data_IF_403923354675
#
_entry.id   IF_403923354675
#
_cell.length_a   1.000
_cell.length_b   1.000
_cell.length_c   1.000
_cell.angle_alpha   90.00
_cell.angle_beta   90.00
_cell.angle_gamma   90.00
#
_symmetry.space_group_name_H-M   'P 1'
#
loop_
_entity.id
_entity.type
_entity.pdbx_description
1 polymer ?
#
# COMPACT_ATOMS: atom_id res chain seq x y z
N UNK A 1 -12.44 20.50 12.93
CA UNK A 1 -12.34 19.48 11.48
C UNK A 1 -10.97 19.98 10.97
N UNK A 2 -10.20 18.79 10.60
CA UNK A 2 -9.34 18.44 10.22
C UNK A 2 -9.29 18.42 8.39
N UNK A 3 -9.34 19.45 7.60
CA UNK A 3 -9.08 19.06 6.40
C UNK A 3 -9.01 17.80 5.46
N UNK A 4 -9.79 16.82 4.38
CA UNK A 4 -9.69 15.92 3.85
C UNK A 4 -7.93 15.72 3.60
N UNK A 5 -7.11 17.04 3.31
CA UNK A 5 -5.85 16.76 3.08
C UNK A 5 -5.02 16.55 3.86
N UNK A 6 -4.92 17.03 4.91
CA UNK A 6 -4.62 16.42 6.52
C UNK A 6 -4.79 15.01 6.78
N UNK A 7 -6.12 14.26 6.49
CA UNK A 7 -6.80 13.31 7.10
C UNK A 7 -5.76 12.38 6.52
N UNK A 8 -6.03 12.60 4.70
CA UNK A 8 -5.42 11.82 3.82
C UNK A 8 -3.66 11.79 3.70
N UNK A 9 -3.11 12.74 4.20
CA UNK A 9 -1.70 12.89 4.36
C UNK A 9 -1.33 11.73 5.34
N UNK A 10 -1.81 12.32 7.09
CA UNK A 10 -1.62 11.35 8.14
C UNK A 10 -1.71 9.77 7.69
N UNK A 11 -2.90 9.73 7.74
CA UNK A 11 -3.63 8.05 7.01
C UNK A 11 -2.39 7.51 5.54
N UNK A 12 -2.25 7.87 5.06
CA UNK A 12 -1.26 7.58 4.09
C UNK A 12 -0.05 6.96 4.55
N UNK A 13 0.97 8.02 5.43
CA UNK A 13 2.13 7.85 6.19
C UNK A 13 1.79 6.57 7.73
N UNK A 14 0.58 6.95 8.34
CA UNK A 14 0.18 6.28 9.26
C UNK A 14 -0.15 4.40 8.62
N UNK A 15 -0.72 4.54 7.34
CA UNK A 15 -1.38 2.99 6.59
C UNK A 15 0.09 2.66 5.82
N UNK A 16 1.20 3.19 5.46
CA UNK A 16 1.91 2.93 4.76
C UNK A 16 3.27 2.22 6.00
N UNK A 17 3.43 3.12 7.35
CA UNK A 17 3.77 2.24 8.29
C UNK A 17 3.19 1.39 8.85
N UNK A 18 2.18 0.83 8.83
CA UNK A 18 1.66 0.08 9.94
C UNK A 18 1.19 -1.33 8.87
N UNK A 19 1.32 -0.78 7.70
CA UNK A 19 1.34 -2.32 6.63
C UNK A 19 2.79 -2.70 6.64
N UNK A 20 4.19 -1.32 6.46
CA UNK A 20 5.11 -2.28 6.21
C UNK A 20 5.98 -2.96 7.54
N UNK A 21 5.38 -2.47 9.17
CA UNK A 21 5.49 -3.31 10.55
C UNK A 21 4.78 -4.46 10.25
N UNK A 22 3.74 -4.82 9.61
CA UNK A 22 2.53 -6.07 9.30
C UNK A 22 3.79 -6.82 9.03
N UNK A 23 4.19 -6.30 7.40
CA UNK A 23 5.37 -7.26 6.32
C UNK A 23 6.47 -7.87 7.32
N UNK A 24 7.36 -6.57 7.90
CA UNK A 24 8.53 -7.09 8.80
C UNK A 24 7.72 -8.09 9.65
N UNK A 25 7.06 -8.27 10.46
CA UNK A 25 6.90 -9.07 11.82
C UNK A 25 6.24 -10.52 10.95
N UNK A 26 5.51 -10.42 9.63
CA UNK A 26 4.94 -11.61 8.90
C UNK A 26 6.61 -12.28 8.30
N UNK A 27 7.55 -11.59 7.99
CA UNK A 27 8.69 -12.39 7.89
C UNK A 27 9.46 -13.16 8.75
N UNK A 28 9.31 -12.65 9.98
CA UNK A 28 9.79 -12.97 11.06
C UNK A 28 9.23 -14.57 11.23
N UNK A 29 7.95 -14.72 11.10
CA UNK A 29 7.37 -16.01 11.49
C UNK A 29 6.74 -16.64 10.17
N UNK A 30 8.05 -16.65 9.21
CA UNK A 30 8.05 -17.73 7.96
C UNK A 30 7.80 -17.45 6.54
N UNK A 31 6.97 -15.98 6.93
CA UNK A 31 6.91 -15.70 5.29
C UNK A 31 8.15 -14.80 4.52
N UNK A 32 8.08 -14.89 3.03
CA UNK A 32 9.14 -14.49 2.60
C UNK A 32 9.24 -13.07 2.68
N UNK A 33 10.72 -12.99 2.39
CA UNK A 33 10.87 -10.83 2.59
C UNK A 33 10.44 -10.41 1.31
N UNK A 34 9.05 -9.16 1.92
CA UNK A 34 8.72 -8.29 1.07
C UNK A 34 8.88 -7.06 1.59
N UNK A 35 9.76 -5.82 0.83
CA UNK A 35 10.37 -4.89 1.25
C UNK A 35 10.12 -3.72 -0.34
N UNK A 36 8.89 -3.26 0.12
CA UNK A 36 9.05 -1.94 -1.08
C UNK A 36 9.63 -1.34 -1.39
N UNK A 37 10.35 -0.63 -0.14
CA UNK A 37 11.72 0.12 0.17
C UNK A 37 12.72 -0.67 -1.44
N UNK A 38 12.92 -1.24 -1.00
CA UNK A 38 14.25 -2.14 -1.40
C UNK A 38 13.91 -2.13 -3.05
N UNK A 39 12.89 -3.24 -3.10
CA UNK A 39 12.62 -2.62 -4.89
C UNK A 39 12.86 -1.94 -5.36
N UNK A 40 11.38 -0.88 -5.19
CA UNK A 40 12.06 0.59 -5.30
C UNK A 40 13.36 1.14 -6.04
N UNK A 41 13.95 0.99 -4.66
CA UNK A 41 15.57 1.54 -4.88
C UNK A 41 16.31 0.43 -6.00
N UNK A 42 16.02 -0.77 -5.92
CA UNK A 42 16.95 -1.47 -6.92
C UNK A 42 16.27 -1.13 -8.65
N UNK A 43 14.90 -1.56 -8.69
CA UNK A 43 14.29 -0.97 -9.92
C UNK A 43 14.94 0.27 -10.45
N UNK A 44 15.14 1.61 -9.30
CA UNK A 44 15.65 2.60 -10.44
C UNK A 44 17.21 3.14 -9.86
N UNK A 45 18.16 1.92 -9.43
CA UNK A 45 19.13 2.18 -9.14
C UNK A 45 19.51 3.30 -8.42
N UNK A 46 18.51 3.59 -7.22
CA UNK A 46 19.04 4.66 -6.44
C UNK A 46 19.27 4.17 -5.01
N UNK A 47 19.46 4.73 -3.66
CA UNK A 47 19.68 4.13 -2.73
C UNK A 47 18.31 3.88 -2.21
N UNK A 48 19.00 3.53 -1.01
CA UNK A 48 17.66 2.78 -0.17
C UNK A 48 16.34 3.94 0.97
N UNK A 49 17.18 5.24 1.22
CA UNK A 49 16.65 5.90 1.51
C UNK A 49 15.61 6.68 0.61
N UNK A 50 16.21 6.35 -0.82
CA UNK A 50 15.05 7.32 -1.55
C UNK A 50 14.07 6.34 -1.77
N UNK A 51 13.80 5.11 -1.73
CA UNK A 51 13.14 3.83 -1.92
C UNK A 51 12.23 3.47 -0.50
N UNK A 52 12.60 4.42 0.37
CA UNK A 52 11.92 4.68 1.64
C UNK A 52 10.84 5.93 1.50
N UNK A 53 11.60 7.18 0.92
CA UNK A 53 10.51 8.41 0.16
C UNK A 53 9.91 7.87 -0.77
N UNK A 54 9.68 7.38 -1.49
CA UNK A 54 9.15 7.11 -2.39
C UNK A 54 7.92 5.86 -2.06
N UNK A 55 8.27 4.75 -1.22
CA UNK A 55 7.29 4.20 -0.47
C UNK A 55 6.41 4.92 -0.12
N UNK A 56 6.34 5.84 1.23
CA UNK A 56 5.88 6.69 1.99
C UNK A 56 4.77 7.58 0.55
N UNK A 57 5.84 8.27 -0.13
CA UNK A 57 4.74 9.02 -1.57
C UNK A 57 3.85 8.57 -1.63
N UNK A 58 4.19 7.10 -2.18
CA UNK A 58 3.09 6.49 -2.97
C UNK A 58 1.60 6.18 -2.40
N UNK A 59 1.60 5.84 -0.87
CA UNK A 59 1.12 5.20 0.37
C UNK A 59 0.30 7.08 0.48
N UNK A 60 0.58 8.35 0.59
CA UNK A 60 0.14 9.71 0.64
C UNK A 60 -0.76 9.44 -0.42
N UNK A 61 -0.05 9.24 -1.95
CA UNK A 61 -0.67 9.26 -3.25
C UNK A 61 -2.45 8.55 -3.34
N UNK A 62 -2.15 7.01 -2.95
CA UNK A 62 -3.35 6.47 -2.60
C UNK A 62 -4.12 6.84 -1.54
N UNK A 63 -3.96 7.34 -0.68
CA UNK A 63 -4.84 8.16 0.49
C UNK A 63 -5.37 9.11 -0.07
N UNK A 64 -4.51 9.88 -0.77
CA UNK A 64 -5.39 11.02 -1.31
C UNK A 64 -6.57 10.60 -2.43
N UNK A 65 -6.27 9.07 -3.16
CA UNK A 65 -7.08 8.60 -3.85
C UNK A 65 -8.38 8.25 -3.44
N UNK A 66 -8.00 7.61 -2.30
CA UNK A 66 -9.09 7.18 -1.09
C UNK A 66 -10.22 8.57 -0.84
N UNK A 67 -9.69 9.24 -0.43
CA UNK A 67 -10.64 10.55 -0.02
C UNK A 67 -11.09 11.56 -0.96
N UNK A 68 -10.70 11.85 -1.64
CA UNK A 68 -11.04 12.36 -2.81
C UNK A 68 -12.02 11.42 -4.26
N UNK A 69 -11.93 10.24 -4.09
CA UNK A 69 -11.94 9.84 -5.65
C UNK A 69 -12.59 8.14 -4.84
N UNK A 70 -11.87 7.60 -4.19
CA UNK A 70 -13.09 6.20 -4.36
C UNK A 70 -13.86 6.08 -2.64
N UNK A 71 -13.78 6.72 -2.10
CA UNK A 71 -14.87 7.24 -0.92
C UNK A 71 -16.03 7.62 -1.20
N UNK A 72 -16.37 8.19 -2.59
CA UNK A 72 -17.53 8.33 -3.05
C UNK A 72 -17.74 7.39 -3.80
N UNK A 73 -17.10 5.87 -4.53
CA UNK A 73 -17.32 4.95 -4.69
C UNK A 73 -18.26 3.96 -3.79
N UNK A 74 -17.74 3.61 -2.61
CA UNK A 74 -18.21 3.45 -1.59
C UNK A 74 -19.00 3.72 -0.79
N UNK A 75 -19.57 4.93 -0.69
CA UNK A 75 -20.68 5.48 0.44
C UNK A 75 -21.57 5.03 0.56
N UNK A 76 -22.21 3.94 0.25
CA UNK A 76 -23.47 2.99 0.03
C UNK A 76 -22.78 1.62 1.43
N UNK A 77 -21.67 1.69 2.04
CA UNK A 77 -20.72 0.80 2.69
C UNK A 77 -20.65 1.02 3.88
N UNK A 78 -21.38 0.98 4.74
CA UNK A 78 -21.86 1.25 6.24
C UNK A 78 -20.36 1.45 6.91
N UNK A 79 -19.85 0.45 6.80
CA UNK A 79 -18.47 -0.24 7.76
C UNK A 79 -16.89 0.34 7.05
N UNK A 80 -16.47 1.21 8.05
CA UNK A 80 -14.88 1.72 7.51
C UNK A 80 -13.86 1.02 7.39
N UNK A 81 -14.17 -0.51 8.27
CA UNK A 81 -13.38 -1.36 8.28
C UNK A 81 -13.58 -2.31 6.24
N UNK A 82 -14.40 -2.38 6.11
CA UNK A 82 -14.91 -3.06 5.12
C UNK A 82 -14.72 -2.12 3.78
N UNK A 83 -15.04 -0.84 3.97
CA UNK A 83 -14.69 0.34 3.10
C UNK A 83 -13.23 0.32 2.40
N UNK A 84 -12.30 -0.04 3.97
CA UNK A 84 -10.95 0.37 3.65
C UNK A 84 -10.02 -1.54 3.23
N UNK A 85 -11.44 -2.45 3.31
CA UNK A 85 -10.30 -3.57 2.82
C UNK A 85 -10.69 -3.64 1.03
N UNK A 86 -12.03 -3.16 0.78
CA UNK A 86 -12.40 -2.88 -0.84
C UNK A 86 -11.31 -2.42 -1.23
N UNK A 87 -10.93 -0.88 -0.81
CA UNK A 87 -10.01 -0.24 -1.17
C UNK A 87 -8.59 -0.65 -1.06
N UNK A 88 -8.11 -1.35 -0.02
CA UNK A 88 -6.68 -2.14 0.00
C UNK A 88 -6.63 -3.16 -1.32
N UNK A 89 -7.57 -3.89 -1.72
CA UNK A 89 -7.83 -4.92 -2.21
C UNK A 89 -7.81 -4.14 -3.82
N UNK A 90 -8.64 -3.21 -4.04
CA UNK A 90 -8.51 -2.50 -5.37
C UNK A 90 -7.31 -1.63 -5.86
N UNK A 91 -6.45 -1.53 -4.36
CA UNK A 91 -4.94 -0.68 -4.79
C UNK A 91 -3.96 -1.83 -4.71
N UNK A 92 -4.33 -3.22 -4.14
CA UNK A 92 -3.27 -4.55 -4.89
C UNK A 92 -3.46 -4.46 -6.21
N UNK A 93 -4.62 -4.77 -7.02
CA UNK A 93 -4.70 -5.43 -8.31
C UNK A 93 -4.27 -3.92 -8.95
N UNK A 94 -4.66 -2.85 -8.78
CA UNK A 94 -3.66 -1.70 -9.12
C UNK A 94 -1.91 -1.68 -9.31
N UNK A 95 -1.86 -1.89 -8.04
CA UNK A 95 -0.15 -2.19 -7.72
C UNK A 95 0.19 -3.53 -8.69
N UNK A 96 -0.56 -4.73 -9.22
CA UNK A 96 -0.09 -5.61 -9.45
C UNK A 96 0.11 -5.45 -11.50
N UNK A 97 -0.81 -4.38 -11.35
CA UNK A 97 -0.68 -4.30 -13.43
C UNK A 97 0.21 -3.20 -13.49
N UNK A 98 0.31 -2.45 -12.53
CA UNK A 98 1.80 -1.26 -12.64
C UNK A 98 2.56 -2.03 -12.57
N UNK A 99 3.13 -2.90 -11.61
CA UNK A 99 4.11 -3.62 -11.55
C UNK A 99 4.58 -4.74 -12.79
N UNK A 100 3.45 -4.92 -13.24
CA UNK A 100 3.61 -5.83 -14.44
C UNK A 100 3.88 -4.90 -15.58
N UNK A 101 3.49 -3.85 -15.68
CA UNK A 101 3.60 -2.84 -17.04
C UNK A 101 5.05 -1.95 -16.53
N UNK A 102 5.58 -2.04 -15.40
CA UNK A 102 6.76 -1.53 -15.46
C UNK A 102 8.09 -2.78 -15.57
N UNK A 103 7.62 -3.66 -15.21
CA UNK A 103 8.58 -4.58 -15.66
C UNK A 103 8.40 -5.15 -17.02
N UNK A 104 7.89 -4.76 -17.81
CA UNK A 104 7.99 -4.91 -19.26
C UNK A 104 9.14 -3.86 -19.69
N UNK A 105 9.39 -2.17 -19.17
CA UNK A 105 9.78 -1.91 -19.59
C UNK A 105 11.30 -1.72 -18.75
N UNK A 106 11.56 -2.27 -17.40
CA UNK A 106 12.38 -1.87 -16.75
C UNK A 106 12.56 -3.65 -15.82
N UNK A 107 13.89 -3.64 -15.76
CA UNK A 107 14.89 -4.47 -14.99
C UNK A 107 13.40 -5.12 -13.78
N UNK A 108 12.95 -5.89 -13.26
CA UNK A 108 12.65 -6.53 -12.00
C UNK A 108 13.44 -6.97 -11.60
N UNK A 109 13.31 -6.56 -9.75
CA UNK A 109 14.10 -7.48 -8.89
C UNK A 109 13.83 -8.96 -9.07
N UNK A 110 14.44 -10.00 -8.22
CA UNK A 110 14.05 -11.61 -8.64
C UNK A 110 13.17 -11.78 -7.43
N UNK A 111 11.84 -12.00 -7.45
CA UNK A 111 11.37 -12.88 -6.10
C UNK A 111 11.92 -13.72 -5.55
N UNK A 112 12.15 -14.40 -4.76
CA UNK A 112 12.72 -15.12 -4.06
C UNK A 112 12.00 -15.67 -2.59
N UNK A 113 11.78 -16.85 -2.54
CA UNK A 113 10.48 -18.08 -2.01
C UNK A 113 9.19 -18.32 -2.29
N UNK A 114 8.43 -18.14 -1.41
CA UNK A 114 7.34 -19.08 -1.60
C UNK A 114 6.51 -18.24 -2.83
N UNK A 115 6.21 -18.61 -3.94
CA UNK A 115 5.10 -17.41 -4.51
C UNK A 115 3.88 -17.03 -3.64
N UNK A 116 3.46 -18.32 -3.59
CA UNK A 116 1.58 -18.01 -2.59
C UNK A 116 1.76 -17.28 -1.80
N UNK A 117 2.68 -17.64 -0.81
CA UNK A 117 2.89 -16.18 0.50
C UNK A 117 3.37 -15.34 0.01
N UNK A 118 4.15 -14.91 -0.52
CA UNK A 118 4.64 -13.61 -1.37
C UNK A 118 3.14 -13.02 -1.97
N UNK A 119 2.03 -13.58 -2.45
CA UNK A 119 0.92 -13.50 -2.97
C UNK A 119 -0.02 -12.73 -2.23
N UNK A 120 -0.35 -13.69 -0.98
CA UNK A 120 -0.95 -13.69 0.18
C UNK A 120 -0.48 -12.21 1.13
N UNK A 121 1.03 -12.37 1.34
CA UNK A 121 1.53 -11.29 1.94
C UNK A 121 0.78 -10.09 1.19
N UNK A 122 1.21 -10.04 0.00
CA UNK A 122 1.09 -8.34 -0.62
C UNK A 122 -0.32 -8.35 -0.77
N UNK A 123 -1.86 -9.22 -0.99
CA UNK A 123 -2.87 -8.83 -0.40
C UNK A 123 -2.80 -8.18 0.90
N UNK A 124 -2.40 -8.91 2.27
CA UNK A 124 -2.96 -8.80 3.43
C UNK A 124 -2.15 -7.46 3.89
N UNK A 125 -1.09 -6.97 3.47
CA UNK A 125 -0.19 -5.71 3.47
C UNK A 125 -1.25 -4.44 3.06
N UNK A 126 -1.47 -4.53 1.73
CA UNK A 126 -3.11 -3.50 1.00
C UNK A 126 -3.62 -2.97 1.10
N UNK A 127 -4.73 -4.29 2.08
CA UNK A 127 -5.84 -4.90 2.70
C UNK A 127 -5.94 -4.08 4.24
N UNK A 128 -4.78 -4.06 4.82
CA UNK A 128 -3.88 -3.57 6.09
C UNK A 128 -3.76 -2.29 5.86
N UNK A 129 -3.22 -1.64 4.87
CA UNK A 129 -2.89 -0.28 4.65
C UNK A 129 -4.42 0.50 4.14
N UNK A 130 -5.41 -0.08 3.24
CA UNK A 130 -6.45 0.53 3.27
C UNK A 130 -7.40 0.80 4.35
N UNK A 131 -7.55 -0.81 5.18
CA UNK A 131 -8.33 -0.56 6.16
C UNK A 131 -7.75 0.82 7.06
N UNK A 132 -6.63 1.29 7.44
CA UNK A 132 -5.76 1.95 7.96
C UNK A 132 -6.45 3.39 7.64
N UNK A 133 -6.10 3.95 5.90
CA UNK A 133 -6.36 5.08 4.94
C UNK A 133 -7.83 5.38 5.29
N UNK A 134 -9.04 4.11 5.99
CA UNK A 134 -10.28 4.44 5.49
C UNK A 134 -10.12 5.05 7.03
N UNK A 135 -9.61 4.43 8.14
CA UNK A 135 -10.52 4.86 9.65
C UNK A 135 -9.73 6.10 10.12
N UNK A 136 -8.83 6.81 8.93
CA UNK A 136 -7.98 8.06 9.51
C UNK A 136 -9.08 9.43 8.53
N UNK A 137 -9.37 8.70 6.99
CA UNK A 137 -9.98 9.77 6.37
C UNK A 137 -11.60 9.45 6.42
N UNK A 138 -12.40 10.47 6.78
CA UNK A 138 -13.54 10.84 6.87
C UNK A 138 -14.53 11.34 6.10
N UNK A 139 -15.93 10.66 5.94
CA UNK A 139 -16.90 10.89 4.88
C UNK A 139 -17.16 12.68 5.18
N UNK A 140 -17.48 13.11 6.51
CA UNK A 140 -17.60 14.04 6.88
C UNK A 140 -16.47 15.35 7.25
#
# INVERSE_FOLDING_TARGET
>A
MTSKIKQALIGGIIGTAVMTVTMMVCHMIGMPKMSPPEMLSTMMGFSIGIGWLMHFMIGIVFAMAYAFIFINLVKKVGNNILKGAIFGFAAFIFAQIMMTMIGMMMPMPTMTGNMMLIMIGSIMGHVIFGITVALFVNEH
#
